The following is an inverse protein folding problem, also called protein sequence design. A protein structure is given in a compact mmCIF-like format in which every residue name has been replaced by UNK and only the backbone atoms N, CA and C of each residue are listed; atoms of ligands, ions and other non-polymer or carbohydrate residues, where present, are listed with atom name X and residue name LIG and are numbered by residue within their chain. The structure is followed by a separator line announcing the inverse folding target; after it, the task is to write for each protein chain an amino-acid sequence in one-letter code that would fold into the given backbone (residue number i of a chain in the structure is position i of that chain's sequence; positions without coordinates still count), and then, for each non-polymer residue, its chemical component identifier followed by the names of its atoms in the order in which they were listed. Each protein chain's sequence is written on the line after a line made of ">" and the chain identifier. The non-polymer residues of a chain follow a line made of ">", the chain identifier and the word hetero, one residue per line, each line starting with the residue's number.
data_IF_563675912531
#
_entry.id   IF_563675912531
#
_cell.length_a   1.000
_cell.length_b   1.000
_cell.length_c   1.000
_cell.angle_alpha   90.00
_cell.angle_beta   90.00
_cell.angle_gamma   90.00
#
_symmetry.space_group_name_H-M   'P 1'
#
loop_
_entity.id
_entity.type
_entity.pdbx_description
1 polymer ?
#
# COMPACT_ATOMS: atom_id res chain seq x y z
N UNK A 1 21.82 -2.72 -12.83
CA UNK A 1 20.73 -2.26 -13.26
C UNK A 1 20.85 -3.05 -15.15
N UNK A 2 20.37 -4.01 -15.25
CA UNK A 2 20.05 -4.69 -17.13
C UNK A 2 18.95 -4.13 -17.85
N UNK A 3 19.35 -3.93 -19.07
CA UNK A 3 18.38 -2.93 -19.59
C UNK A 3 16.99 -3.80 -19.89
N UNK A 4 15.63 -3.07 -20.13
CA UNK A 4 14.62 -4.11 -21.33
C UNK A 4 15.39 -4.66 -22.34
N UNK A 5 14.91 -6.12 -22.36
CA UNK A 5 15.32 -7.01 -23.21
C UNK A 5 16.52 -7.92 -23.19
N UNK A 6 17.27 -7.80 -21.71
CA UNK A 6 18.42 -8.55 -21.91
C UNK A 6 18.38 -10.12 -21.05
N UNK A 7 17.15 -10.66 -21.49
CA UNK A 7 16.34 -12.06 -20.82
C UNK A 7 16.47 -12.37 -19.52
N UNK A 8 16.21 -11.28 -18.99
CA UNK A 8 15.89 -11.26 -17.16
C UNK A 8 14.80 -11.88 -17.22
N UNK A 9 13.43 -11.79 -17.77
CA UNK A 9 12.49 -11.69 -17.39
C UNK A 9 12.04 -13.45 -18.09
N UNK A 10 12.90 -14.01 -19.10
CA UNK A 10 12.79 -15.35 -19.55
C UNK A 10 13.13 -16.10 -18.53
N UNK A 11 14.59 -15.81 -17.97
CA UNK A 11 15.38 -16.00 -16.66
C UNK A 11 14.34 -16.57 -15.56
N UNK A 12 13.76 -15.49 -15.14
CA UNK A 12 12.78 -15.65 -14.22
C UNK A 12 11.32 -16.29 -14.43
N UNK A 13 10.59 -15.99 -15.42
CA UNK A 13 10.12 -17.05 -15.96
C UNK A 13 10.40 -18.82 -15.74
N UNK A 14 11.62 -19.30 -16.41
CA UNK A 14 11.96 -20.60 -16.41
C UNK A 14 12.05 -20.66 -14.30
N UNK A 15 12.85 -19.81 -13.89
CA UNK A 15 12.57 -20.22 -12.35
C UNK A 15 10.88 -19.87 -11.60
N UNK A 16 10.39 -19.04 -12.22
CA UNK A 16 8.78 -19.01 -11.49
C UNK A 16 7.94 -20.62 -11.79
N UNK A 17 8.36 -20.63 -12.91
CA UNK A 17 7.66 -22.59 -13.25
C UNK A 17 8.38 -23.19 -12.79
N UNK A 18 9.59 -23.38 -12.52
CA UNK A 18 10.34 -24.34 -11.72
C UNK A 18 9.80 -24.54 -10.21
N UNK A 19 9.60 -23.64 -9.91
CA UNK A 19 9.45 -23.73 -8.34
C UNK A 19 7.37 -24.07 -8.29
N UNK A 20 6.91 -23.10 -9.06
CA UNK A 20 5.14 -24.22 -8.92
C UNK A 20 5.20 -25.33 -9.30
N UNK A 21 6.10 -25.99 -10.06
CA UNK A 21 6.22 -26.96 -10.55
C UNK A 21 6.45 -28.11 -9.13
N UNK A 22 7.38 -27.42 -8.70
CA UNK A 22 7.30 -28.00 -7.24
C UNK A 22 6.29 -27.88 -6.27
N UNK A 23 5.49 -27.36 -6.23
CA UNK A 23 4.39 -26.83 -5.41
C UNK A 23 4.55 -25.81 -4.58
N UNK A 24 5.21 -24.89 -5.05
CA UNK A 24 6.12 -23.47 -4.11
C UNK A 24 4.69 -22.54 -4.28
N UNK A 25 4.43 -21.78 -3.65
CA UNK A 25 3.46 -20.27 -3.86
C UNK A 25 4.44 -18.94 -3.84
N UNK A 26 4.23 -18.30 -5.25
CA UNK A 26 5.15 -17.35 -5.59
C UNK A 26 4.00 -16.15 -5.82
N UNK A 27 5.06 -14.77 -5.17
CA UNK A 27 4.08 -13.66 -4.83
C UNK A 27 4.82 -12.89 -6.70
N UNK A 28 4.65 -12.26 -7.08
CA UNK A 28 5.68 -11.18 -8.54
C UNK A 28 5.09 -9.93 -8.25
N UNK A 29 6.06 -9.14 -8.21
CA UNK A 29 5.67 -7.78 -8.21
C UNK A 29 6.12 -7.26 -9.70
N UNK A 30 4.83 -7.00 -10.03
CA UNK A 30 5.56 -6.65 -12.05
C UNK A 30 5.26 -5.42 -12.60
N UNK A 31 5.94 -4.46 -12.43
CA UNK A 31 6.23 -3.17 -12.95
C UNK A 31 5.64 -3.12 -14.53
N UNK A 32 6.24 -3.93 -15.28
CA UNK A 32 5.80 -3.78 -16.35
C UNK A 32 5.17 -4.53 -17.31
N UNK A 33 4.25 -5.71 -16.49
CA UNK A 33 3.63 -6.74 -17.12
C UNK A 33 4.22 -7.60 -18.29
N UNK A 34 5.50 -7.54 -17.69
CA UNK A 34 6.62 -8.90 -18.02
C UNK A 34 6.25 -10.49 -18.21
N UNK A 35 4.98 -10.17 -16.76
CA UNK A 35 4.74 -11.80 -15.86
C UNK A 35 3.04 -11.93 -16.20
N UNK A 36 2.66 -10.76 -16.72
CA UNK A 36 1.15 -11.39 -17.19
C UNK A 36 0.49 -12.43 -17.48
N UNK A 37 0.88 -12.74 -18.97
CA UNK A 37 0.94 -13.69 -19.43
C UNK A 37 1.07 -15.20 -18.54
N UNK A 38 2.27 -15.09 -18.60
CA UNK A 38 2.90 -16.60 -17.42
C UNK A 38 1.82 -16.58 -16.57
N UNK A 39 1.60 -15.88 -15.95
CA UNK A 39 0.63 -15.90 -15.15
C UNK A 39 -0.80 -16.27 -14.89
N UNK A 40 -1.42 -16.21 -16.13
CA UNK A 40 -2.31 -16.59 -17.06
C UNK A 40 -2.27 -17.91 -17.28
N UNK A 41 -0.96 -18.36 -17.94
CA UNK A 41 -0.90 -19.76 -18.38
C UNK A 41 -1.17 -20.88 -17.40
N UNK A 42 -0.42 -20.40 -16.12
CA UNK A 42 -0.33 -21.37 -14.93
C UNK A 42 -1.68 -21.23 -13.86
N UNK A 43 -2.68 -20.14 -14.44
CA UNK A 43 -3.35 -20.03 -13.77
C UNK A 43 -3.65 -19.90 -11.90
N UNK A 44 -2.98 -18.72 -12.53
CA UNK A 44 -2.84 -17.73 -11.18
C UNK A 44 -3.50 -16.72 -11.19
N UNK A 45 -3.21 -15.79 -9.68
CA UNK A 45 -4.36 -14.54 -10.09
C UNK A 45 -3.62 -13.42 -10.43
N UNK A 46 -3.35 -12.62 -10.96
CA UNK A 46 -3.17 -11.33 -11.96
C UNK A 46 -3.52 -9.96 -10.91
N UNK A 47 -3.45 -9.72 -10.22
CA UNK A 47 -3.97 -8.33 -9.04
C UNK A 47 -3.21 -7.21 -9.87
N UNK A 48 -4.45 -6.11 -10.41
CA UNK A 48 -3.99 -4.89 -11.52
C UNK A 48 -4.37 -3.72 -10.53
N UNK A 49 -3.96 -3.48 -10.29
CA UNK A 49 -4.11 -1.35 -9.99
C UNK A 49 -4.62 -0.53 -11.19
N UNK A 50 -5.75 -1.27 -11.50
CA UNK A 50 -6.81 -0.28 -12.71
C UNK A 50 -8.04 0.52 -12.20
N UNK A 51 -8.37 1.21 -12.98
CA UNK A 51 -9.61 2.12 -12.89
C UNK A 51 -10.94 1.32 -12.54
N UNK A 52 -11.67 0.03 -13.29
CA UNK A 52 -11.80 -1.67 -11.80
C UNK A 52 -11.58 -2.14 -10.74
N UNK A 53 -10.59 -1.63 -10.19
CA UNK A 53 -9.87 -2.28 -9.20
C UNK A 53 -10.43 -2.56 -7.81
N UNK A 54 -10.96 -3.37 -7.42
CA UNK A 54 -11.68 -3.21 -6.31
C UNK A 54 -10.93 -3.51 -5.07
N UNK A 55 -9.28 -3.23 -5.18
CA UNK A 55 -8.08 -3.88 -4.20
C UNK A 55 -8.29 -2.77 -3.26
N UNK A 56 -8.49 -3.11 -1.99
CA UNK A 56 -7.67 -1.99 -0.46
C UNK A 56 -6.87 -2.25 -0.46
N UNK A 57 -6.07 -1.25 0.06
CA UNK A 57 -4.71 -1.51 0.72
C UNK A 57 -4.53 -0.65 1.93
N UNK A 58 -5.48 -0.48 2.49
CA UNK A 58 -5.51 -0.09 3.97
C UNK A 58 -4.76 -0.52 4.87
N UNK A 59 -3.93 -0.42 5.58
CA UNK A 59 -2.81 -1.46 5.95
C UNK A 59 -3.64 -1.31 7.30
N UNK A 60 -4.40 -0.90 7.82
CA UNK A 60 -4.63 -0.26 9.39
C UNK A 60 -5.92 -1.58 9.46
N UNK A 61 -6.79 -1.97 8.23
CA UNK A 61 -7.83 -2.96 8.69
C UNK A 61 -7.15 -4.76 8.93
N UNK A 62 -6.33 -4.24 8.50
CA UNK A 62 -5.84 -6.50 9.05
C UNK A 62 -5.71 -6.15 10.46
N UNK A 63 -5.07 -4.55 10.86
CA UNK A 63 -4.02 -5.31 12.31
C UNK A 63 -5.25 -6.10 13.11
N UNK A 64 -4.55 -6.58 14.11
CA UNK A 64 -4.78 -7.61 15.20
C UNK A 64 -3.99 -6.74 17.06
N UNK A 65 -2.72 -6.88 16.40
CA UNK A 65 -2.28 -6.15 17.60
C UNK A 65 -1.55 -4.83 17.54
N UNK A 66 -1.97 -3.64 17.37
CA UNK A 66 -1.00 -2.51 16.89
C UNK A 66 0.12 -2.31 17.84
N UNK A 67 0.73 -2.95 19.03
CA UNK A 67 1.30 -1.96 19.69
C UNK A 67 2.77 -3.68 19.04
N UNK A 68 2.41 -4.54 18.60
CA UNK A 68 3.41 -5.38 17.86
C UNK A 68 3.65 -4.61 16.26
N UNK A 69 2.31 -4.37 15.40
CA UNK A 69 2.63 -3.42 14.13
C UNK A 69 2.67 -2.44 13.89
N UNK A 70 2.91 -1.44 14.98
CA UNK A 70 3.34 -0.01 15.17
C UNK A 70 4.25 0.50 13.60
N UNK A 71 5.28 -0.06 14.55
CA UNK A 71 6.42 0.40 13.45
C UNK A 71 6.39 0.24 11.73
N UNK A 72 5.73 -1.02 11.68
CA UNK A 72 5.50 -1.29 9.75
C UNK A 72 4.13 -0.23 9.55
N UNK A 73 3.58 -0.14 10.54
CA UNK A 73 2.17 1.25 10.32
C UNK A 73 2.81 2.18 9.45
N UNK A 74 3.80 3.00 10.78
CA UNK A 74 4.33 3.80 10.32
C UNK A 74 4.82 4.09 9.81
N UNK A 75 5.98 2.81 9.42
CA UNK A 75 6.82 2.70 8.18
C UNK A 75 5.90 3.13 6.61
N UNK A 76 5.09 2.23 6.74
CA UNK A 76 4.23 2.56 5.35
C UNK A 76 3.77 4.08 5.71
N UNK A 77 3.13 4.74 6.01
CA UNK A 77 2.52 5.90 6.12
C UNK A 77 3.84 7.19 5.77
N UNK A 78 5.23 7.16 6.80
CA UNK A 78 6.14 7.52 6.19
C UNK A 78 6.62 7.54 5.00
N UNK A 79 6.53 6.24 4.53
CA UNK A 79 6.66 5.97 3.02
C UNK A 79 5.66 6.53 1.92
N UNK A 80 4.80 7.13 2.18
CA UNK A 80 3.83 7.60 1.46
C UNK A 80 3.99 9.43 1.72
N UNK A 81 4.31 9.64 2.74
CA UNK A 81 4.59 11.14 2.82
C UNK A 81 5.95 11.58 2.37
N UNK A 82 6.64 10.54 2.40
CA UNK A 82 8.16 10.73 2.15
C UNK A 82 9.19 10.83 0.73
N UNK A 83 7.95 11.19 0.18
CA UNK A 83 8.23 10.72 -1.64
C UNK A 83 9.35 11.32 -2.38
N UNK A 84 9.99 12.46 -1.94
CA UNK A 84 10.90 13.59 -1.95
C UNK A 84 12.39 13.26 -1.58
N UNK A 85 11.61 13.22 -0.19
CA UNK A 85 13.13 13.64 1.19
C UNK A 85 12.27 12.92 2.18
N UNK A 86 13.68 12.31 2.94
CA UNK A 86 13.53 11.41 4.15
C UNK A 86 13.02 12.82 5.39
N UNK A 87 12.00 12.15 6.01
CA UNK A 87 11.37 12.91 7.53
C UNK A 87 12.82 13.11 8.23
N UNK A 88 12.28 14.26 8.98
CA UNK A 88 13.58 14.44 10.07
C UNK A 88 13.14 13.69 11.45
N UNK A 89 13.92 13.51 12.47
CA UNK A 89 13.01 12.83 13.76
C UNK A 89 12.10 13.28 14.22
N UNK A 90 11.88 15.26 14.40
CA UNK A 90 10.46 15.13 15.04
C UNK A 90 9.09 15.01 14.11
N UNK A 91 9.39 15.17 12.25
CA UNK A 91 8.32 15.20 11.95
C UNK A 91 8.08 13.43 12.39
N UNK A 92 8.83 12.06 11.66
CA UNK A 92 8.99 10.84 12.14
C UNK A 92 8.04 10.80 13.76
N UNK A 93 8.79 11.18 14.80
CA UNK A 93 8.25 11.49 16.01
C UNK A 93 6.52 11.60 16.49
N UNK A 94 6.46 12.94 15.67
CA UNK A 94 5.44 13.63 15.75
C UNK A 94 4.07 12.60 15.02
N UNK A 95 4.51 12.42 13.75
CA UNK A 95 3.57 11.05 12.83
C UNK A 95 2.62 10.20 13.29
N UNK A 96 4.64 9.42 14.41
CA UNK A 96 3.97 8.51 15.03
C UNK A 96 2.88 8.21 16.26
N UNK A 97 3.08 9.39 16.85
CA UNK A 97 1.79 9.77 17.65
C UNK A 97 0.55 10.06 17.39
N UNK A 98 0.49 10.45 16.44
CA UNK A 98 -0.83 11.26 15.55
C UNK A 98 -0.96 9.99 15.35
N UNK A 99 -0.72 8.93 14.71
CA UNK A 99 -0.90 7.54 14.31
C UNK A 99 -1.67 6.78 15.41
N UNK A 100 -0.26 6.54 16.52
CA UNK A 100 -1.19 6.05 17.56
C UNK A 100 -2.06 6.67 17.88
N UNK A 101 -2.70 8.27 18.70
CA UNK A 101 -3.90 8.75 18.97
C UNK A 101 -4.72 8.27 18.20
N UNK A 102 -5.05 8.21 16.26
CA UNK A 102 -5.75 8.02 16.14
C UNK A 102 -6.27 6.68 15.78
N UNK A 103 -5.58 5.83 16.30
CA UNK A 103 -5.40 3.96 16.12
C UNK A 103 -6.60 3.82 17.72
N UNK A 104 -6.22 4.36 18.64
CA UNK A 104 -6.69 4.69 19.50
C UNK A 104 -8.41 4.94 19.87
N UNK A 105 -8.52 5.86 18.58
CA UNK A 105 -10.19 6.29 18.51
C UNK A 105 -10.58 5.57 17.38
N UNK A 106 -9.67 5.37 16.32
CA UNK A 106 -10.84 4.49 15.29
C UNK A 106 -10.35 3.02 15.03
N UNK A 107 -9.55 2.53 15.51
CA UNK A 107 -8.80 1.13 15.40
C UNK A 107 -8.63 0.92 14.11
N UNK A 108 -9.45 0.09 13.66
CA UNK A 108 -9.28 -1.04 12.22
C UNK A 108 -9.91 0.14 11.24
N UNK A 109 -10.57 1.13 11.34
CA UNK A 109 -10.90 1.95 10.95
C UNK A 109 -10.87 3.57 10.75
N UNK A 110 -8.71 3.51 10.99
CA UNK A 110 -8.51 3.94 10.43
C UNK A 110 -7.95 4.17 9.28
N UNK A 111 -7.97 5.90 8.72
CA UNK A 111 -7.94 6.10 7.22
C UNK A 111 -6.74 6.88 6.87
N UNK A 112 -5.94 7.11 6.14
CA UNK A 112 -5.42 7.66 5.46
C UNK A 112 -5.60 9.53 5.65
N UNK A 113 -6.36 9.63 5.62
CA UNK A 113 -7.54 10.96 5.75
C UNK A 113 -7.32 11.55 7.08
N UNK A 114 -7.54 10.97 8.25
CA UNK A 114 -7.83 10.91 9.57
C UNK A 114 -6.25 11.46 10.05
N UNK A 115 -5.38 10.46 9.35
CA UNK A 115 -4.03 11.07 10.03
C UNK A 115 -3.25 12.58 8.76
N UNK A 116 -3.69 12.65 7.63
CA UNK A 116 -3.70 13.51 6.80
C UNK A 116 -4.12 14.98 7.68
N UNK A 117 -5.38 15.00 7.51
CA UNK A 117 -6.58 15.48 8.50
C UNK A 117 -5.50 16.71 9.85
N UNK A 118 -5.52 15.58 10.67
CA UNK A 118 -4.74 15.81 12.27
C UNK A 118 -3.33 16.39 12.12
N UNK A 119 -2.52 16.04 10.84
CA UNK A 119 -1.31 16.80 11.07
C UNK A 119 -1.73 17.90 10.10
N UNK A 120 -2.39 18.20 9.66
CA UNK A 120 -2.54 19.80 8.77
C UNK A 120 -2.58 20.40 10.13
N UNK A 121 -3.79 20.15 11.24
CA UNK A 121 -4.15 21.10 12.04
C UNK A 121 -3.04 21.22 13.69
N UNK A 122 -2.33 20.39 13.32
CA UNK A 122 -0.70 20.54 14.04
C UNK A 122 -0.47 22.00 14.12
N UNK A 123 0.54 22.39 14.91
CA UNK A 123 1.05 24.25 14.93
C UNK A 123 2.12 23.75 14.23
N UNK A 124 2.92 22.90 14.10
CA UNK A 124 4.44 22.47 13.47
C UNK A 124 4.38 22.64 11.65
N UNK A 125 4.68 23.55 11.20
CA UNK A 125 4.97 24.02 9.78
C UNK A 125 5.23 22.49 9.39
N UNK A 126 6.28 22.34 9.62
CA UNK A 126 7.00 20.17 8.92
C UNK A 126 5.63 19.89 9.44
N UNK A 127 4.93 19.22 10.00
CA UNK A 127 4.11 18.32 10.48
C UNK A 127 2.47 18.51 9.54
N UNK A 128 2.65 20.28 9.57
CA UNK A 128 1.55 20.52 8.26
C UNK A 128 1.50 19.97 7.21
N UNK A 129 2.80 20.33 6.51
CA UNK A 129 3.55 19.39 5.43
C UNK A 129 3.11 18.11 5.33
N UNK A 130 3.55 17.51 5.76
CA UNK A 130 3.53 16.09 5.90
C UNK A 130 1.77 15.59 5.52
N UNK A 131 0.76 16.69 6.12
CA UNK A 131 -0.63 16.09 6.00
C UNK A 131 -0.78 16.48 4.45
N UNK A 132 -0.17 18.01 3.96
CA UNK A 132 -0.64 17.58 2.52
C UNK A 132 0.15 16.83 1.56
N UNK A 133 1.59 16.33 1.72
CA UNK A 133 1.97 15.32 1.12
C UNK A 133 1.11 13.67 0.94
N UNK A 134 0.41 13.84 2.15
CA UNK A 134 -1.08 12.89 1.85
C UNK A 134 -1.51 12.69 1.34
N UNK A 135 -1.99 13.66 0.57
CA UNK A 135 -3.14 13.97 0.26
C UNK A 135 -3.42 13.13 -1.06
N UNK A 136 -2.87 12.59 -1.88
CA UNK A 136 -2.36 11.31 -2.69
C UNK A 136 -2.91 10.38 -2.37
N UNK A 137 -3.01 9.93 -0.77
CA UNK A 137 -3.88 8.49 -0.76
C UNK A 137 -4.54 8.63 0.22
N UNK A 138 -5.30 9.97 0.58
CA UNK A 138 -6.78 10.30 1.44
C UNK A 138 -7.87 9.69 0.40
N UNK A 139 -9.22 9.80 0.70
CA UNK A 139 -9.96 9.39 -0.18
C UNK A 139 -10.44 10.25 -1.52
N UNK A 140 -9.39 11.61 -1.39
CA UNK A 140 -9.68 12.98 -2.59
C UNK A 140 -8.54 12.71 -3.20
N UNK A 141 -8.03 12.03 -3.10
CA UNK A 141 -6.42 11.99 -4.13
C UNK A 141 -6.58 10.87 -4.85
N UNK A 142 -5.50 10.71 -5.92
CA UNK A 142 -5.41 9.79 -7.21
C UNK A 142 -5.36 8.52 -6.46
N UNK A 143 -4.95 7.98 -5.58
CA UNK A 143 -4.21 6.58 -5.00
C UNK A 143 -5.59 6.49 -4.23
N UNK A 144 -6.20 7.42 -3.18
CA UNK A 144 -7.24 7.31 -2.57
C UNK A 144 -8.55 5.88 -2.62
N UNK A 145 -8.70 5.98 -3.85
CA UNK A 145 -9.54 4.60 -3.99
C UNK A 145 -9.00 3.44 -3.08
N UNK A 146 -7.81 3.48 -3.24
CA UNK A 146 -7.08 2.26 -2.88
C UNK A 146 -6.85 2.07 -1.18
N UNK A 147 -6.98 2.97 -0.75
CA UNK A 147 -6.80 3.43 0.89
C UNK A 147 -7.84 3.33 1.45
N UNK A 148 -9.47 3.74 0.84
CA UNK A 148 -10.62 4.03 1.73
C UNK A 148 -10.64 2.45 2.76
N UNK A 149 -11.85 2.11 3.43
CA UNK A 149 -12.46 1.63 3.70
C UNK A 149 -13.03 -0.08 2.94
N UNK A 150 -12.60 -0.90 3.32
CA UNK A 150 -13.37 -2.10 2.60
C UNK A 150 -14.93 -2.13 2.38
N UNK A 151 -15.70 -1.87 1.40
CA UNK A 151 -17.03 -1.70 1.68
C UNK A 151 -17.48 -2.88 1.37
N UNK A 152 -18.14 -3.57 2.35
CA UNK A 152 -18.76 -5.65 1.81
C UNK A 152 -19.90 -4.76 1.39
N UNK A 153 -19.79 -5.17 0.07
CA UNK A 153 -20.98 -5.14 -0.87
C UNK A 153 -20.77 -6.39 -1.63
N UNK A 154 -21.89 -7.04 -1.94
CA UNK A 154 -20.84 -8.51 -2.23
C UNK A 154 -21.43 -8.07 -3.58
N UNK A 155 -20.51 -8.38 -4.53
CA UNK A 155 -20.37 -8.65 -5.80
C UNK A 155 -21.75 -9.37 -6.56
N UNK A 156 -22.80 -8.68 -7.15
CA UNK A 156 -23.92 -9.35 -8.04
C UNK A 156 -23.05 -9.77 -9.20
N UNK A 157 -22.68 -10.97 -8.41
CA UNK A 157 -22.02 -12.10 -9.79
C UNK A 157 -23.86 -12.10 -10.59
N UNK A 158 -24.16 -11.67 -11.74
CA UNK A 158 -25.04 -12.10 -12.36
C UNK A 158 -24.54 -11.84 -14.12
N UNK A 159 -24.49 -13.30 -13.89
CA UNK A 159 -24.68 -13.69 -15.42
C UNK A 159 -23.40 -14.05 -16.54
#
# INVERSE_FOLDING_TARGET
>A
MAASGSGKSFLTNDIITSYISAGATIWTIDIGRSYEKLCKDIGGDFIEFGEHSHICLNPFQIVKNYNEEADMLVGIVVSMASMTDKLSDLQYSRLRSIIKLLWDEHGTGLLVDHIAESAIADEDQRVKDLGHQLYAFTTQGEYGKYFRKFSSSPASDTA
#
